data_IF_105910955372
#
_entry.id   IF_105910955372
#
_cell.length_a   1.000
_cell.length_b   1.000
_cell.length_c   1.000
_cell.angle_alpha   90.00
_cell.angle_beta   90.00
_cell.angle_gamma   90.00
#
_symmetry.space_group_name_H-M   'P 1'
#
loop_
_entity.id
_entity.type
_entity.pdbx_description
1 polymer ?
#
# COMPACT_ATOMS: atom_id res chain seq x y z
N UNK A 1 -12.25 -0.81 10.74
CA UNK A 1 -13.66 -1.35 10.18
C UNK A 1 -14.22 -0.49 9.24
N UNK A 2 -13.96 -0.83 7.78
CA UNK A 2 -14.37 -1.87 6.99
C UNK A 2 -13.10 -1.62 5.74
N UNK A 3 -13.08 -3.41 5.13
CA UNK A 3 -11.76 -3.19 4.08
C UNK A 3 -11.89 -4.13 3.10
N UNK A 4 -12.89 -3.99 1.91
CA UNK A 4 -12.59 -4.63 0.56
C UNK A 4 -12.97 -3.15 -0.47
N UNK A 5 -11.91 -2.25 -0.24
CA UNK A 5 -12.13 -1.34 -1.18
C UNK A 5 -11.66 -1.30 -2.51
N UNK A 6 -11.15 -2.48 -3.36
CA UNK A 6 -10.38 -3.25 -4.12
C UNK A 6 -11.58 -3.64 -5.18
N UNK A 7 -12.48 -4.74 -4.62
CA UNK A 7 -14.09 -5.14 -5.39
C UNK A 7 -14.55 -4.29 -6.45
N UNK A 8 -14.57 -2.81 -6.00
CA UNK A 8 -15.32 -2.01 -6.77
C UNK A 8 -14.63 -1.11 -7.55
N UNK A 9 -13.44 -0.68 -6.82
CA UNK A 9 -12.76 1.06 -7.26
C UNK A 9 -12.02 0.75 -8.21
N UNK A 10 -11.09 -0.04 -8.99
CA UNK A 10 -10.59 -0.54 -10.10
C UNK A 10 -11.81 -0.85 -11.20
N UNK A 11 -13.31 -1.12 -11.20
CA UNK A 11 -14.15 -1.43 -12.36
C UNK A 11 -14.72 0.15 -12.49
N UNK A 12 -14.94 0.86 -11.27
CA UNK A 12 -15.26 2.08 -11.26
C UNK A 12 -14.74 2.80 -12.25
N UNK A 13 -13.16 2.84 -12.38
CA UNK A 13 -12.33 3.28 -12.90
C UNK A 13 -11.95 3.05 -14.53
N UNK A 14 -12.80 1.49 -15.18
CA UNK A 14 -12.85 1.46 -16.31
C UNK A 14 -11.89 0.38 -16.40
N UNK A 15 -11.61 -0.05 -15.25
CA UNK A 15 -9.91 -1.37 -15.37
C UNK A 15 -10.71 -2.67 -14.75
N UNK A 16 -11.71 -3.17 -15.20
CA UNK A 16 -12.07 -4.79 -15.03
C UNK A 16 -11.46 -5.28 -15.78
N UNK A 17 -11.36 -6.63 -14.54
CA UNK A 17 -10.23 -7.47 -14.76
C UNK A 17 -10.92 -8.76 -15.49
N UNK A 18 -12.58 -8.73 -15.50
CA UNK A 18 -12.71 -10.12 -16.57
C UNK A 18 -13.10 -9.80 -17.93
N UNK A 19 -12.84 -8.32 -18.52
CA UNK A 19 -13.30 -7.68 -19.78
C UNK A 19 -11.76 -7.18 -19.48
N UNK A 20 -10.69 -7.45 -19.62
CA UNK A 20 -9.39 -6.71 -19.37
C UNK A 20 -9.17 -5.35 -20.45
N UNK A 21 -8.79 -4.22 -19.85
CA UNK A 21 -8.81 -3.00 -20.99
C UNK A 21 -7.44 -2.99 -21.45
N UNK A 22 -7.27 -2.40 -22.62
CA UNK A 22 -6.05 -2.45 -23.91
C UNK A 22 -4.84 -2.14 -22.66
N UNK A 23 -5.32 -1.32 -21.37
CA UNK A 23 -4.23 -0.87 -20.74
C UNK A 23 -3.58 -1.92 -19.55
N UNK A 24 -4.78 -2.81 -19.29
CA UNK A 24 -4.31 -3.93 -18.29
C UNK A 24 -3.34 -4.96 -19.17
N UNK A 25 -4.12 -4.71 -20.72
CA UNK A 25 -3.38 -6.08 -21.41
C UNK A 25 -1.82 -5.65 -22.22
N UNK A 26 -2.29 -4.45 -22.14
CA UNK A 26 -1.00 -3.97 -22.87
C UNK A 26 0.16 -4.05 -21.49
N UNK A 27 -0.07 -3.69 -20.63
CA UNK A 27 1.18 -3.42 -19.35
C UNK A 27 1.22 -4.91 -18.76
N UNK A 28 0.85 -5.84 -19.54
CA UNK A 28 0.66 -7.32 -19.03
C UNK A 28 0.55 -7.47 -17.16
N UNK A 29 -0.44 -6.34 -17.33
CA UNK A 29 -0.83 -6.31 -15.58
C UNK A 29 0.08 -6.04 -14.77
N UNK A 30 0.80 -5.56 -15.42
CA UNK A 30 1.88 -4.36 -14.53
C UNK A 30 3.48 -6.18 -14.27
N UNK A 31 3.22 -6.98 -15.08
CA UNK A 31 4.36 -8.26 -15.03
C UNK A 31 5.69 -7.60 -15.08
N UNK A 32 6.50 -7.79 -13.99
CA UNK A 32 7.86 -7.58 -13.85
C UNK A 32 8.29 -6.34 -13.19
N UNK A 33 7.09 -5.01 -13.26
CA UNK A 33 7.51 -3.71 -12.33
C UNK A 33 7.69 -4.19 -10.80
N UNK A 34 8.24 -3.10 -10.59
CA UNK A 34 8.63 -3.42 -9.01
C UNK A 34 7.93 -2.13 -8.20
N UNK A 35 7.27 -2.15 -7.76
CA UNK A 35 6.54 -1.31 -6.63
C UNK A 35 7.03 -1.23 -5.32
N UNK A 36 7.57 -0.23 -5.10
CA UNK A 36 8.75 -0.14 -3.58
C UNK A 36 7.48 0.85 -2.73
N UNK A 37 6.78 -0.38 -1.57
CA UNK A 37 5.96 0.33 -0.76
C UNK A 37 6.87 1.19 0.66
N UNK A 38 6.45 2.64 1.30
CA UNK A 38 7.58 2.69 2.19
C UNK A 38 6.22 3.31 3.17
N UNK A 39 6.05 1.94 3.74
CA UNK A 39 4.77 1.99 5.20
C UNK A 39 5.20 1.54 6.62
N UNK A 40 3.99 0.99 7.14
CA UNK A 40 4.07 0.24 8.51
C UNK A 40 4.70 -1.03 8.21
N UNK A 41 5.01 -1.53 7.29
CA UNK A 41 5.41 -2.91 6.84
C UNK A 41 4.38 -3.84 6.64
N UNK A 42 4.31 -5.49 6.16
CA UNK A 42 3.48 -5.72 5.59
C UNK A 42 3.12 -7.34 6.27
N UNK A 43 1.58 -7.81 6.30
CA UNK A 43 1.47 -9.46 6.59
C UNK A 43 1.16 -10.48 5.38
N UNK A 44 2.92 -10.63 5.43
CA UNK A 44 3.21 -12.06 4.52
C UNK A 44 2.02 -12.97 3.90
N UNK A 45 1.16 -13.24 4.89
CA UNK A 45 -0.05 -14.35 4.94
C UNK A 45 -1.11 -13.83 4.32
N UNK A 46 -1.34 -12.46 4.14
CA UNK A 46 -2.49 -12.37 2.89
C UNK A 46 -3.16 -12.83 1.92
N UNK A 47 -3.93 -13.26 1.61
CA UNK A 47 -4.24 -13.79 0.41
C UNK A 47 -3.68 -12.99 -1.12
N UNK A 48 -3.97 -11.42 -0.64
CA UNK A 48 -3.28 -10.63 -1.68
C UNK A 48 -2.15 -10.55 -2.38
N UNK A 49 -0.91 -11.33 -1.43
CA UNK A 49 0.20 -11.60 -1.53
C UNK A 49 0.71 -12.50 -1.59
N UNK A 50 -0.39 -13.71 -2.64
CA UNK A 50 0.14 -14.72 -3.09
C UNK A 50 1.11 -14.56 -4.26
N UNK A 51 1.90 -15.63 -4.86
CA UNK A 51 3.22 -15.56 -5.63
C UNK A 51 2.44 -16.71 -6.78
N UNK A 52 1.20 -16.96 -7.17
CA UNK A 52 0.86 -18.06 -7.59
C UNK A 52 0.77 -17.35 -9.06
N UNK A 53 1.65 -18.56 -10.27
CA UNK A 53 1.45 -17.93 -11.58
C UNK A 53 3.11 -16.86 -11.83
N UNK A 54 3.94 -16.38 -10.22
CA UNK A 54 4.69 -15.70 -10.73
C UNK A 54 6.07 -16.48 -11.55
N UNK A 55 6.59 -15.61 -12.92
CA UNK A 55 8.20 -16.31 -13.07
C UNK A 55 9.17 -15.88 -11.98
N UNK A 56 10.41 -16.49 -12.09
CA UNK A 56 11.81 -15.81 -11.05
C UNK A 56 11.30 -14.30 -11.08
N UNK A 57 12.10 -14.19 -10.17
CA UNK A 57 12.37 -12.50 -9.52
C UNK A 57 13.05 -11.89 -10.76
N UNK A 58 13.08 -10.89 -11.15
CA UNK A 58 13.33 -10.16 -12.31
C UNK A 58 15.43 -9.90 -12.09
N UNK A 59 15.50 -10.27 -13.04
CA UNK A 59 17.53 -10.44 -12.25
C UNK A 59 18.20 -8.82 -11.96
N UNK A 60 17.14 -8.03 -12.75
CA UNK A 60 17.46 -6.52 -12.36
C UNK A 60 17.53 -6.36 -10.88
N UNK A 61 16.48 -7.47 -10.26
CA UNK A 61 16.44 -6.63 -8.88
C UNK A 61 17.34 -6.94 -7.48
N UNK A 62 17.92 -5.96 -6.90
CA UNK A 62 19.21 -6.17 -6.17
C UNK A 62 19.21 -5.54 -4.60
N UNK A 63 17.55 -5.88 -3.89
CA UNK A 63 16.79 -5.76 -2.70
C UNK A 63 17.29 -7.09 -2.67
N UNK A 64 16.99 -7.07 -0.79
CA UNK A 64 17.28 -8.59 0.20
C UNK A 64 15.81 -8.51 1.18
N UNK A 65 15.63 -9.46 0.99
CA UNK A 65 14.86 -9.95 2.25
C UNK A 65 15.63 -10.41 3.95
N UNK A 66 15.31 -8.92 4.53
CA UNK A 66 15.66 -8.72 5.58
C UNK A 66 15.04 -9.50 6.65
N UNK A 67 15.75 -10.27 7.41
CA UNK A 67 15.22 -11.28 8.90
C UNK A 67 14.85 -10.63 9.58
N UNK A 68 14.06 -10.84 10.71
CA UNK A 68 13.93 -10.08 12.34
C UNK A 68 12.28 -11.00 12.43
N UNK A 69 12.77 -10.95 14.00
CA UNK A 69 11.07 -12.01 14.28
C UNK A 69 10.04 -10.85 14.35
N UNK A 70 9.14 -11.68 13.98
CA UNK A 70 8.90 -12.94 13.33
C UNK A 70 8.59 -13.10 12.26
N UNK A 71 9.61 -12.83 11.09
CA UNK A 71 10.09 -12.62 10.17
C UNK A 71 11.18 -13.59 9.24
N UNK A 72 11.19 -14.55 8.62
CA UNK A 72 12.71 -15.49 7.96
C UNK A 72 12.14 -14.79 6.73
N UNK A 73 13.17 -15.78 6.01
CA UNK A 73 13.79 -15.26 4.38
C UNK A 73 12.38 -15.74 3.49
N UNK A 74 11.62 -16.82 3.77
CA UNK A 74 10.47 -17.78 3.36
C UNK A 74 9.34 -16.23 3.50
N UNK A 75 9.24 -15.65 4.47
CA UNK A 75 7.71 -14.35 4.27
C UNK A 75 8.51 -13.69 3.15
N UNK A 76 9.50 -13.55 2.18
CA UNK A 76 9.39 -13.01 0.72
C UNK A 76 9.25 -14.11 -0.55
N UNK A 77 8.73 -13.60 -1.61
CA UNK A 77 8.28 -14.81 -2.20
C UNK A 77 8.55 -14.55 -3.58
N UNK A 78 7.95 -14.61 -4.85
CA UNK A 78 7.86 -14.24 -6.32
C UNK A 78 7.04 -12.95 -6.23
N UNK A 79 6.02 -12.68 -5.00
CA UNK A 79 5.41 -11.15 -4.92
C UNK A 79 6.43 -10.15 -4.08
N UNK A 80 6.15 -10.68 -3.04
CA UNK A 80 6.80 -9.82 -2.00
C UNK A 80 8.50 -10.41 -2.11
N UNK A 81 9.43 -9.91 -3.22
CA UNK A 81 10.63 -9.72 -3.67
C UNK A 81 11.75 -9.01 -2.67
N UNK A 82 11.35 -8.51 -1.92
CA UNK A 82 12.32 -8.13 -1.05
C UNK A 82 11.91 -7.39 0.31
N UNK A 83 12.47 -6.98 1.51
CA UNK A 83 11.68 -6.39 2.94
C UNK A 83 12.61 -6.15 3.40
N UNK A 84 12.20 -4.92 3.74
CA UNK A 84 13.62 -4.25 4.77
C UNK A 84 12.72 -3.04 6.09
N UNK A 85 13.49 -3.16 7.14
CA UNK A 85 13.18 -1.95 8.11
C UNK A 85 13.75 -0.85 8.75
N UNK A 86 13.61 0.03 9.16
CA UNK A 86 14.33 0.89 9.34
C UNK A 86 14.49 1.77 10.49
N UNK A 87 15.20 1.77 11.87
CA UNK A 87 14.64 2.19 13.31
C UNK A 87 15.52 3.51 13.34
N UNK A 88 15.95 4.18 12.68
CA UNK A 88 17.08 5.37 12.52
C UNK A 88 16.28 6.29 13.32
N UNK A 89 16.75 6.72 14.45
CA UNK A 89 15.50 8.02 14.97
C UNK A 89 14.37 7.74 15.20
N UNK A 90 13.80 6.95 15.15
CA UNK A 90 12.70 6.43 16.34
C UNK A 90 13.06 6.20 18.42
N UNK A 91 11.87 6.33 18.96
CA UNK A 91 12.36 6.39 20.46
C UNK A 91 11.87 4.86 20.38
N UNK A 92 12.70 4.67 21.64
CA UNK A 92 12.56 2.66 22.00
C UNK A 92 11.19 2.56 22.10
N UNK A 93 10.27 3.56 22.71
CA UNK A 93 8.55 2.96 23.31
C UNK A 93 8.20 2.80 22.01
N UNK A 94 7.90 3.15 20.82
CA UNK A 94 7.29 2.85 19.39
C UNK A 94 7.86 1.41 18.95
N UNK A 95 8.99 1.70 18.77
CA UNK A 95 9.96 0.18 18.38
C UNK A 95 9.14 -1.25 19.66
N UNK A 96 9.10 -0.52 20.53
CA UNK A 96 8.60 -1.49 21.41
C UNK A 96 7.34 -1.89 20.94
N UNK A 97 6.46 -1.43 20.76
CA UNK A 97 5.24 -1.50 20.62
C UNK A 97 4.82 -2.14 19.19
N UNK A 98 6.11 -3.33 18.41
CA UNK A 98 5.66 -3.33 16.75
C UNK A 98 6.77 -4.14 16.88
N UNK A 99 6.54 -4.71 15.58
CA UNK A 99 7.85 -6.02 15.43
C UNK A 99 9.49 -5.09 15.06
N UNK A 100 10.56 -5.91 15.37
CA UNK A 100 11.88 -5.53 14.84
C UNK A 100 12.10 -6.20 13.38
N UNK A 101 11.26 -6.43 12.87
CA UNK A 101 10.94 -7.02 11.22
C UNK A 101 10.75 -6.05 9.97
N UNK A 102 10.33 -6.47 9.48
CA UNK A 102 9.47 -6.21 7.80
C UNK A 102 7.87 -6.41 8.11
N UNK A 103 7.53 -7.20 9.26
CA UNK A 103 6.22 -7.08 9.30
C UNK A 103 5.68 -6.16 9.63
N UNK A 104 4.35 -5.63 9.82
CA UNK A 104 3.85 -4.66 10.41
C UNK A 104 2.70 -5.10 11.24
N UNK A 105 2.77 -4.20 12.70
CA UNK A 105 1.76 -4.85 13.31
C UNK A 105 0.52 -4.30 13.09
N UNK A 106 0.20 -3.51 11.83
CA UNK A 106 -0.56 -2.53 11.60
C UNK A 106 -1.74 -3.18 10.21
N UNK A 107 -2.62 -2.94 9.95
CA UNK A 107 -2.90 -3.24 8.39
C UNK A 107 -2.90 -2.09 7.39
N UNK A 108 -1.93 -1.20 7.88
CA UNK A 108 -2.09 -0.12 6.71
C UNK A 108 -1.19 -0.56 5.47
N UNK A 109 0.09 -0.67 5.77
CA UNK A 109 1.23 -1.33 4.70
C UNK A 109 0.75 -2.55 3.65
N UNK A 110 -0.27 -2.97 4.86
CA UNK A 110 -0.49 -4.46 3.55
C UNK A 110 -1.48 -3.82 2.99
N UNK A 111 -2.94 -3.25 3.47
CA UNK A 111 -3.60 -2.38 2.99
C UNK A 111 -3.87 -1.45 1.42
N UNK A 112 -2.09 -0.96 1.87
CA UNK A 112 -1.61 0.06 0.61
C UNK A 112 -0.95 -1.08 -0.56
N UNK A 113 -0.39 -1.92 0.45
CA UNK A 113 0.44 -2.86 -0.59
C UNK A 113 -0.73 -3.69 -1.86
N UNK A 114 -1.53 -3.77 -1.05
CA UNK A 114 -2.59 -5.00 -1.65
C UNK A 114 -3.75 -3.95 -2.80
N UNK A 115 -3.48 -2.85 -2.40
CA UNK A 115 -4.58 -1.63 -3.00
C UNK A 115 -3.49 -1.44 -4.41
N UNK A 116 -2.43 -1.04 -4.33
CA UNK A 116 -1.71 -0.75 -5.59
C UNK A 116 -1.03 -2.24 -6.43
N UNK A 117 -0.65 -3.61 -5.83
CA UNK A 117 -0.32 -4.21 -6.39
C UNK A 117 -0.69 -5.46 -5.56
N UNK A 118 -2.16 -5.96 -5.34
CA UNK A 118 -2.89 -6.89 -4.63
C UNK A 118 -3.17 -8.24 -6.18
N UNK A 119 -2.75 -9.64 -5.63
CA UNK A 119 -2.95 -10.11 -6.56
C UNK A 119 -4.48 -10.55 -6.47
N UNK A 120 -5.48 -11.21 -7.09
CA UNK A 120 -6.83 -11.44 -7.38
C UNK A 120 -7.10 -12.12 -6.39
N UNK A 121 -8.15 -11.80 -5.72
CA UNK A 121 -8.63 -12.51 -4.81
C UNK A 121 -9.98 -12.87 -4.60
N UNK A 122 -10.34 -13.95 -5.16
CA UNK A 122 -11.86 -14.07 -5.18
C UNK A 122 -12.44 -14.10 -3.97
N UNK A 123 -13.96 -13.89 -3.92
CA UNK A 123 -14.76 -14.19 -2.93
C UNK A 123 -14.28 -12.97 -1.58
N UNK A 124 -13.90 -11.90 -1.66
CA UNK A 124 -13.18 -10.93 -0.75
C UNK A 124 -14.61 -10.87 -0.12
N UNK A 125 -14.69 -9.97 0.81
CA UNK A 125 -15.79 -9.36 1.84
C UNK A 125 -15.18 -8.86 3.15
N UNK A 126 -15.70 -8.26 3.34
CA UNK A 126 -15.88 -7.49 5.15
C UNK A 126 -16.99 -7.68 5.98
N UNK A 127 -17.02 -8.95 6.47
CA UNK A 127 -18.13 -9.62 7.08
C UNK A 127 -19.47 -9.53 5.84
N UNK A 128 -19.33 -10.07 4.97
CA UNK A 128 -20.34 -10.29 3.65
C UNK A 128 -20.48 -8.72 3.48
N UNK A 129 -19.99 -7.73 3.38
CA UNK A 129 -19.92 -6.74 3.04
C UNK A 129 -19.24 -6.10 1.49
N UNK A 130 -19.50 -5.79 0.52
CA UNK A 130 -18.31 -5.38 -0.10
C UNK A 130 -17.66 -6.91 -1.07
N UNK A 131 -19.07 -7.71 -1.26
CA UNK A 131 -18.48 -9.31 -1.95
C UNK A 131 -17.95 -8.85 -3.34
N UNK A 132 -17.02 -9.63 -3.88
CA UNK A 132 -15.96 -9.26 -4.90
C UNK A 132 -14.72 -9.85 -5.38
N UNK A 133 -14.36 -9.70 -6.35
CA UNK A 133 -12.80 -10.29 -6.45
C UNK A 133 -12.25 -8.62 -6.30
N UNK A 134 -11.02 -9.18 -4.91
CA UNK A 134 -10.04 -8.28 -4.54
C UNK A 134 -9.01 -7.92 -5.83
N UNK A 135 -8.43 -7.31 -6.17
CA UNK A 135 -7.29 -6.89 -6.79
C UNK A 135 -6.44 -5.41 -6.34
N UNK A 136 -5.22 -5.04 -6.72
CA UNK A 136 -4.56 -4.21 -7.30
C UNK A 136 -4.74 -3.64 -8.60
N UNK A 137 -4.03 -2.50 -8.69
CA UNK A 137 -4.24 -1.54 -9.93
C UNK A 137 -3.49 -2.68 -11.07
N UNK A 138 -2.19 -3.35 -10.76
CA UNK A 138 -1.25 -3.72 -11.20
C UNK A 138 -1.08 -5.36 -10.58
N UNK A 139 -1.91 -6.07 -10.56
CA UNK A 139 -2.35 -7.52 -10.01
C UNK A 139 -0.88 -8.12 -10.24
N UNK A 140 0.03 -8.09 -11.46
CA UNK A 140 1.24 -8.81 -11.73
C UNK A 140 2.46 -8.34 -11.29
N UNK A 141 2.19 -7.09 -10.95
CA UNK A 141 3.58 -6.15 -9.86
C UNK A 141 4.24 -7.16 -8.92
N UNK A 142 5.09 -6.90 -8.93
CA UNK A 142 6.30 -7.36 -7.68
C UNK A 142 5.95 -6.47 -6.70
N UNK A 143 6.35 -6.63 -5.20
CA UNK A 143 6.06 -5.54 -3.97
C UNK A 143 7.80 -6.07 -3.75
N UNK A 144 8.07 -4.66 -2.70
CA UNK A 144 9.49 -4.43 -2.63
C UNK A 144 9.23 -3.30 -0.96
N UNK A 145 9.15 -4.20 0.46
CA UNK A 145 8.47 -3.21 1.62
C UNK A 145 9.90 -2.71 2.16
N UNK A 146 9.00 -1.42 2.40
CA UNK A 146 10.55 -0.57 3.53
C UNK A 146 9.78 0.27 4.20
N UNK A 147 10.08 -0.97 5.92
CA UNK A 147 9.09 -0.69 6.97
C UNK A 147 10.09 0.46 7.44
N UNK A 148 8.96 2.03 7.50
CA UNK A 148 9.86 3.09 8.02
C UNK A 148 8.64 3.66 8.85
N UNK A 149 7.86 3.04 9.12
CA UNK A 149 6.28 3.79 9.62
C UNK A 149 6.51 2.79 11.11
N UNK A 150 6.49 2.91 12.03
CA UNK A 150 5.64 2.33 13.39
C UNK A 150 5.08 2.48 14.29
N UNK A 151 4.61 0.88 14.93
CA UNK A 151 3.30 1.47 16.16
C UNK A 151 2.38 1.96 15.53
N UNK A 152 1.22 1.67 16.31
CA UNK A 152 -0.11 1.56 16.09
C UNK A 152 -0.84 2.56 15.26
N UNK A 153 -1.96 2.32 14.86
CA UNK A 153 -2.92 3.31 14.00
C UNK A 153 -2.03 3.62 12.25
N UNK A 154 -1.49 4.29 12.13
CA UNK A 154 -0.94 5.30 10.65
C UNK A 154 0.52 5.07 11.08
N UNK A 155 0.76 4.64 12.43
CA UNK A 155 2.51 4.99 12.68
C UNK A 155 2.94 6.12 12.57
N UNK A 156 4.49 6.03 13.53
CA UNK A 156 5.28 7.32 13.28
C UNK A 156 6.71 6.67 12.87
N UNK A 157 7.12 7.56 12.10
CA UNK A 157 8.49 7.49 11.53
C UNK A 157 9.27 8.62 11.55
N UNK A 158 10.92 9.07 11.27
CA UNK A 158 11.58 9.75 11.24
C UNK A 158 11.71 10.08 9.87
N UNK A 159 12.48 11.23 9.22
CA UNK A 159 12.79 11.85 8.32
C UNK A 159 14.04 10.99 8.25
N UNK A 160 14.73 10.54 8.66
CA UNK A 160 16.04 9.57 8.76
C UNK A 160 15.94 7.79 7.98
N UNK A 161 14.43 7.31 8.64
CA UNK A 161 14.03 5.96 8.60
C UNK A 161 13.41 6.08 6.57
N UNK A 162 12.71 7.04 6.49
CA UNK A 162 12.14 7.53 5.15
C UNK A 162 13.05 7.74 4.31
N UNK A 163 14.11 8.52 4.49
CA UNK A 163 15.54 8.68 3.40
C UNK A 163 15.93 7.54 2.91
N UNK A 164 16.50 6.72 4.03
CA UNK A 164 17.09 5.52 3.57
C UNK A 164 16.21 4.64 3.16
N UNK A 165 14.93 4.55 3.14
CA UNK A 165 14.29 3.76 2.66
C UNK A 165 14.17 4.18 0.77
N UNK A 166 14.03 5.19 0.70
CA UNK A 166 14.11 6.05 -0.61
C UNK A 166 15.66 5.29 -0.92
N UNK A 167 16.91 5.28 -0.29
CA UNK A 167 17.71 5.60 -1.38
C UNK A 167 17.63 3.98 -1.27
N UNK A 168 18.18 3.08 -0.42
CA UNK A 168 17.82 1.63 -0.83
C UNK A 168 16.72 1.06 -1.86
N UNK A 169 15.54 1.68 -2.10
CA UNK A 169 14.76 1.37 -2.79
C UNK A 169 15.64 1.44 -4.45
N UNK A 170 15.82 2.77 -4.37
CA UNK A 170 16.99 3.47 -5.50
C UNK A 170 17.92 2.31 -5.85
N UNK A 171 18.51 1.73 -5.31
CA UNK A 171 19.93 0.44 -5.17
C UNK A 171 19.33 -0.64 -5.74
N UNK A 172 17.71 -1.01 -4.97
CA UNK A 172 17.65 -2.08 -4.87
C UNK A 172 16.83 -2.28 -6.61
N UNK A 173 16.10 -1.36 -7.51
CA UNK A 173 16.19 -1.30 -8.92
C UNK A 173 14.73 -0.92 -8.73
N UNK A 174 13.47 -0.68 -7.48
CA UNK A 174 12.09 0.06 -7.66
C UNK A 174 11.89 0.60 -8.52
N UNK A 175 10.78 0.38 -9.48
CA UNK A 175 10.29 1.31 -10.29
C UNK A 175 9.12 2.54 -10.60
N UNK A 176 8.83 2.05 -9.17
CA UNK A 176 7.76 3.51 -8.91
C UNK A 176 7.45 3.09 -7.31
N UNK A 177 7.83 4.18 -6.89
CA UNK A 177 7.85 4.38 -5.21
C UNK A 177 6.07 4.79 -4.81
N UNK A 178 5.78 3.62 -3.71
CA UNK A 178 4.30 4.32 -2.93
C UNK A 178 4.69 4.74 -1.88
N UNK A 179 4.39 6.26 -1.58
CA UNK A 179 4.54 6.42 -0.05
C UNK A 179 3.04 7.01 0.58
N UNK A 180 2.05 6.41 1.37
CA UNK A 180 1.01 6.47 2.12
C UNK A 180 1.69 7.25 3.23
N UNK A 181 2.21 8.33 3.20
CA UNK A 181 2.80 9.42 4.38
C UNK A 181 2.74 10.54 4.45
N UNK A 182 1.53 11.35 5.05
CA UNK A 182 1.45 12.71 4.71
C UNK A 182 2.52 14.08 5.21
N UNK A 183 2.83 13.60 6.37
CA UNK A 183 3.95 14.74 7.41
C UNK A 183 5.00 14.89 7.13
N UNK A 184 6.14 13.94 6.09
CA UNK A 184 7.47 13.73 5.62
C UNK A 184 7.68 14.42 4.51
N UNK A 185 6.62 15.37 4.21
CA UNK A 185 7.17 15.67 2.60
C UNK A 185 7.90 16.58 2.24
N UNK A 186 7.89 17.81 2.69
CA UNK A 186 8.37 18.78 3.16
C UNK A 186 10.08 18.54 3.41
N UNK A 187 10.35 17.73 4.40
CA UNK A 187 11.69 16.96 4.70
C UNK A 187 12.21 16.12 3.61
N UNK A 188 11.35 15.47 2.96
CA UNK A 188 12.06 14.21 2.25
C UNK A 188 12.22 14.52 0.63
N UNK A 189 11.36 15.95 0.20
CA UNK A 189 11.28 16.23 -1.05
C UNK A 189 12.76 15.89 -2.07
N UNK A 190 13.68 16.09 -1.46
CA UNK A 190 15.08 15.66 -1.98
C UNK A 190 15.51 13.83 -2.58
N UNK A 191 14.93 13.50 -1.53
CA UNK A 191 15.21 11.86 -1.53
C UNK A 191 14.72 12.03 -2.57
N UNK A 192 13.02 12.11 -3.16
CA UNK A 192 11.75 11.71 -3.95
C UNK A 192 12.60 12.51 -4.73
N UNK A 193 13.27 13.40 -5.17
CA UNK A 193 14.23 13.87 -6.64
C UNK A 193 14.88 13.13 -7.28
N UNK A 194 15.53 12.41 -6.31
CA UNK A 194 16.69 11.61 -6.25
C UNK A 194 16.18 10.24 -7.04
N UNK A 195 14.88 9.95 -6.90
CA UNK A 195 14.67 8.80 -7.06
C UNK A 195 14.19 8.92 -8.28
N UNK A 196 13.54 10.49 -8.59
CA UNK A 196 12.90 10.87 -10.57
C UNK A 196 13.62 11.00 -11.06
N UNK A 197 14.98 11.62 -10.76
CA UNK A 197 16.13 11.83 -11.65
C UNK A 197 16.80 10.39 -12.02
N UNK A 198 16.40 9.06 -11.18
CA UNK A 198 17.04 7.77 -11.54
C UNK A 198 15.88 7.06 -12.00
N UNK A 199 14.98 7.92 -12.94
CA UNK A 199 13.44 7.54 -13.79
C UNK A 199 12.88 6.84 -12.77
N UNK A 200 12.14 6.79 -11.63
CA UNK A 200 11.51 6.11 -10.61
C UNK A 200 10.21 6.93 -10.37
N UNK A 201 8.79 6.47 -10.73
CA UNK A 201 7.77 7.54 -10.34
C UNK A 201 7.26 7.36 -8.68
N UNK A 202 7.00 8.43 -7.93
CA UNK A 202 7.19 8.55 -6.88
C UNK A 202 5.30 9.46 -6.50
N UNK A 203 4.72 8.43 -5.63
CA UNK A 203 3.76 8.89 -5.32
C UNK A 203 3.21 8.86 -4.25
N UNK A 204 3.00 10.40 -3.57
CA UNK A 204 2.81 10.30 -1.90
C UNK A 204 0.88 10.62 -2.13
N UNK A 205 0.54 10.37 -0.69
CA UNK A 205 -0.81 10.97 -0.01
C UNK A 205 -1.02 12.62 -0.41
N UNK A 206 -2.01 13.01 -0.58
CA UNK A 206 -1.98 14.48 -0.03
C UNK A 206 -2.16 14.91 1.37
N UNK A 207 -1.91 14.08 2.61
CA UNK A 207 -2.57 13.64 3.67
C UNK A 207 -3.95 13.63 4.08
N UNK A 208 -4.44 14.16 5.34
CA UNK A 208 -6.15 14.12 5.41
C UNK A 208 -6.11 15.10 6.58
N UNK A 209 -5.69 16.37 6.69
CA UNK A 209 -5.75 17.62 7.09
C UNK A 209 -5.70 18.51 6.66
N UNK A 210 -6.60 18.20 5.13
CA UNK A 210 -6.80 19.02 4.20
C UNK A 210 -7.46 20.38 4.78
N UNK A 211 -7.33 21.98 4.12
CA UNK A 211 -6.88 22.02 2.90
C UNK A 211 -5.16 21.97 2.97
N UNK A 212 -3.99 21.00 2.12
CA UNK A 212 -2.85 21.32 2.26
C UNK A 212 -2.36 22.22 1.01
N UNK A 213 -1.17 22.57 1.17
CA UNK A 213 -0.27 22.71 -0.45
C UNK A 213 0.04 21.45 -1.02
N UNK A 214 0.25 21.74 -2.30
CA UNK A 214 1.28 21.05 -3.01
C UNK A 214 2.36 20.89 -2.46
N UNK A 215 3.42 20.23 -2.22
CA UNK A 215 4.79 19.97 -1.50
C UNK A 215 5.84 19.93 -2.60
N UNK A 216 5.71 19.13 -3.59
CA UNK A 216 6.89 19.40 -4.71
C UNK A 216 6.48 18.95 -5.95
N UNK A 217 6.99 19.63 -6.94
CA UNK A 217 6.70 19.49 -8.46
C UNK A 217 7.27 18.20 -9.02
N UNK A 218 8.13 17.49 -8.39
CA UNK A 218 8.26 16.38 -8.89
C UNK A 218 8.03 14.99 -8.80
N UNK A 219 7.09 15.18 -7.74
CA UNK A 219 6.10 14.06 -7.37
C UNK A 219 4.53 13.97 -7.85
N UNK A 220 4.26 12.74 -7.54
CA UNK A 220 2.53 12.66 -7.95
C UNK A 220 2.15 13.03 -6.68
N UNK A 221 1.31 14.18 -6.26
CA UNK A 221 0.59 13.81 -5.44
C UNK A 221 -0.71 13.25 -5.00
N UNK A 222 -1.63 12.88 -3.97
CA UNK A 222 -2.96 11.97 -4.61
C UNK A 222 -3.71 12.29 -4.03
N UNK A 223 -4.79 12.79 -4.15
CA UNK A 223 -5.78 13.45 -3.14
C UNK A 223 -7.09 11.93 -3.24
N UNK A 224 -7.99 12.20 -1.84
CA UNK A 224 -8.87 11.37 -1.85
C UNK A 224 -10.43 11.70 -2.57
N UNK A 225 -11.19 10.57 -2.88
CA UNK A 225 -12.46 11.00 -3.23
C UNK A 225 -13.76 9.61 -3.24
N UNK A 226 -14.58 9.87 -3.10
CA UNK A 226 -15.83 8.91 -3.35
C UNK A 226 -15.31 8.17 -4.08
N UNK A 227 -16.25 7.15 -4.22
CA UNK A 227 -16.89 5.83 -5.43
C UNK A 227 -17.95 5.97 -5.32
N UNK A 228 -18.99 5.44 -6.93
CA UNK A 228 -20.40 5.03 -6.77
C UNK A 228 -20.85 3.55 -6.05
N UNK A 229 -20.23 3.86 -4.30
CA UNK A 229 -20.53 2.60 -3.95
C UNK A 229 -20.62 3.23 -2.36
N UNK A 230 -22.16 2.92 -1.77
CA UNK A 230 -21.88 3.14 -0.51
C UNK A 230 -22.62 2.32 0.50
N UNK A 231 -22.11 2.36 1.90
CA UNK A 231 -22.88 1.24 2.62
C UNK A 231 -23.96 1.37 3.85
N UNK A 232 -25.11 1.72 2.87
CA UNK A 232 -26.00 1.85 3.76
C UNK A 232 -26.51 1.27 5.10
N UNK A 233 -27.04 1.63 5.91
CA UNK A 233 -27.65 0.88 7.46
C UNK A 233 -28.70 1.47 7.22
N UNK A 234 -29.92 0.38 7.59
CA UNK A 234 -31.31 0.74 7.82
C UNK A 234 -31.73 0.98 9.02
N UNK A 235 -31.86 1.59 9.94
CA UNK A 235 -32.74 1.41 11.45
C UNK A 235 -33.91 1.50 11.09
N UNK A 236 -34.70 0.68 11.73
CA UNK A 236 -35.94 0.61 12.09
C UNK A 236 -36.26 0.73 13.11
N UNK A 237 -37.68 1.89 13.59
CA UNK A 237 -37.62 2.57 15.06
C UNK A 237 -38.64 2.32 15.16
N UNK A 238 -38.81 1.70 16.72
CA UNK A 238 -40.46 1.19 17.46
C UNK A 238 -41.82 1.46 16.84
N UNK A 239 -41.77 2.30 16.06
CA UNK A 239 -43.25 2.57 15.60
C UNK A 239 -42.90 2.20 13.55
N UNK A 240 -42.52 1.84 13.29
CA UNK A 240 -41.82 0.85 11.85
C UNK A 240 -41.59 2.09 10.87
N UNK A 241 -41.20 2.68 11.40
CA UNK A 241 -39.97 3.81 10.27
C UNK A 241 -38.69 3.52 10.31
N UNK A 242 -38.38 3.61 9.05
CA UNK A 242 -36.74 3.27 8.49
C UNK A 242 -36.24 4.31 8.59
N UNK A 243 -34.99 4.51 9.05
CA UNK A 243 -33.80 5.53 8.47
C UNK A 243 -33.35 4.79 8.13
N UNK A 244 -32.06 5.32 6.94
CA UNK A 244 -31.06 4.85 5.90
C UNK A 244 -29.96 5.75 6.50
N UNK A 245 -29.49 5.10 7.07
CA UNK A 245 -28.11 5.85 8.01
C UNK A 245 -26.99 5.82 7.49
N UNK A 246 -26.06 6.25 6.69
CA UNK A 246 -24.64 6.41 6.43
C UNK A 246 -23.90 6.29 7.69
N UNK A 247 -22.99 5.43 7.47
CA UNK A 247 -21.94 5.81 8.34
C UNK A 247 -20.53 6.23 7.66
N UNK A 248 -20.20 7.59 7.82
CA UNK A 248 -19.59 8.55 6.83
C UNK A 248 -18.04 8.31 7.81
N UNK A 249 -17.57 7.85 8.83
CA UNK A 249 -16.49 7.41 9.69
C UNK A 249 -15.63 6.93 8.10
N UNK A 250 -15.13 7.54 6.96
CA UNK A 250 -14.24 7.49 6.90
C UNK A 250 -12.70 7.11 7.81
N UNK A 251 -12.56 5.76 8.02
CA UNK A 251 -11.31 5.55 8.83
C UNK A 251 -9.76 6.19 8.81
N UNK A 252 -9.99 7.37 9.34
CA UNK A 252 -8.83 7.78 8.67
C UNK A 252 -7.54 6.46 8.91
N UNK A 253 -6.50 6.87 7.80
CA UNK A 253 -5.39 6.04 7.55
C UNK A 253 -4.68 6.38 8.81
#
# INVERSE_FOLDING_TARGET
MFTTRTTRSWDFLGLNHQMPSELLHGSKYGEDIIIGVIDTGIGPESRSLNDEGYGPVPARWRGECQVGEPWDISNCSRKIIGARFYTAGMDEETLKSDYQSPRGVNGHGTHTASTAAGSIVEAASFHGLAAGAARGGAPRARIAVYKSLWGPGSGSGSSATVLAAIDDAIHDGVGVLSLSIGAILDTNSFGALHAVQKGITVVYSAGNDGPMPQTAPWVITMAASTIDRSFPTVITLGNKQQIVVQNTRSSNG
#
